data_IF_190479222986
#
_entry.id   IF_190479222986
#
_cell.length_a   1.000
_cell.length_b   1.000
_cell.length_c   1.000
_cell.angle_alpha   90.00
_cell.angle_beta   90.00
_cell.angle_gamma   90.00
#
_symmetry.space_group_name_H-M   'P 1'
#
loop_
_entity.id
_entity.type
_entity.pdbx_description
1 polymer ?
#
# COMPACT_ATOMS: atom_id res chain seq x y z
N UNK A 1 15.51 2.23 -22.82
CA UNK A 1 14.47 1.98 -22.24
C UNK A 1 13.93 2.85 -21.75
N UNK A 2 13.28 4.01 -21.56
CA UNK A 2 12.89 4.85 -21.42
C UNK A 2 11.73 4.41 -20.34
N UNK A 3 11.88 4.64 -19.01
CA UNK A 3 11.00 4.21 -18.24
C UNK A 3 10.15 5.60 -18.03
N UNK A 4 8.70 4.88 -18.42
CA UNK A 4 7.44 5.95 -18.12
C UNK A 4 6.98 5.89 -17.19
N UNK A 5 7.55 6.34 -16.14
CA UNK A 5 6.76 6.07 -14.12
C UNK A 5 4.94 7.21 -14.82
N UNK A 6 4.18 6.34 -14.88
CA UNK A 6 2.79 6.89 -14.26
C UNK A 6 3.18 7.36 -13.26
N UNK A 7 4.11 7.97 -12.51
CA UNK A 7 3.95 8.86 -11.15
C UNK A 7 2.18 8.87 -10.46
N UNK A 8 2.22 8.85 -9.51
CA UNK A 8 0.64 9.66 -8.94
C UNK A 8 0.59 11.41 -8.99
N UNK A 9 1.98 11.79 -9.49
CA UNK A 9 2.20 13.34 -9.81
C UNK A 9 1.10 13.75 -10.43
N UNK A 10 -0.01 13.58 -10.87
CA UNK A 10 -0.85 14.41 -11.21
C UNK A 10 -2.07 15.03 -10.11
N UNK A 11 -1.85 14.59 -8.73
CA UNK A 11 -2.80 13.96 -7.91
C UNK A 11 -2.93 15.56 -7.49
N UNK A 12 -2.16 15.84 -6.75
CA UNK A 12 -1.63 16.97 -5.41
C UNK A 12 -0.31 17.91 -5.98
N UNK A 13 -0.55 18.83 -6.47
CA UNK A 13 0.43 20.18 -6.39
C UNK A 13 -0.25 21.45 -6.78
N UNK A 14 -0.65 22.08 -5.58
CA UNK A 14 -0.11 23.11 -5.31
C UNK A 14 0.83 23.60 -3.67
N UNK A 15 1.69 24.12 -4.13
CA UNK A 15 2.55 24.96 -3.60
C UNK A 15 3.07 24.52 -1.89
N UNK A 16 2.93 23.12 -1.84
CA UNK A 16 3.92 22.92 -0.06
C UNK A 16 5.50 22.92 -0.37
N UNK A 17 5.74 23.42 0.34
CA UNK A 17 7.55 23.61 0.59
C UNK A 17 7.53 22.39 0.74
N UNK A 18 8.17 20.98 0.97
CA UNK A 18 8.87 19.81 0.96
C UNK A 18 10.01 20.60 1.64
N UNK A 19 10.25 20.66 2.88
CA UNK A 19 11.48 20.58 3.77
C UNK A 19 11.85 19.73 3.02
N UNK A 20 13.23 19.56 3.30
CA UNK A 20 14.41 18.49 2.29
C UNK A 20 14.18 17.10 2.92
N UNK A 21 13.96 16.60 2.73
CA UNK A 21 13.60 14.96 3.12
C UNK A 21 14.72 14.49 2.26
N UNK A 22 15.69 14.11 3.62
CA UNK A 22 17.02 13.25 3.28
C UNK A 22 17.04 11.81 2.88
N UNK A 23 17.87 10.97 2.48
CA UNK A 23 17.88 9.25 2.33
C UNK A 23 18.10 8.87 3.48
N UNK A 24 18.83 9.23 4.61
CA UNK A 24 19.23 9.31 6.17
C UNK A 24 17.74 9.07 7.23
N UNK A 25 16.64 9.15 6.75
CA UNK A 25 15.55 9.34 6.96
C UNK A 25 14.54 8.44 6.87
N UNK A 26 15.14 7.19 5.89
CA UNK A 26 13.88 6.33 5.83
C UNK A 26 15.00 4.95 6.35
N UNK A 27 14.04 3.94 6.64
CA UNK A 27 14.60 2.20 7.16
C UNK A 27 14.67 1.15 5.89
N UNK A 28 14.71 0.34 5.50
CA UNK A 28 14.73 -0.43 4.70
C UNK A 28 13.96 -1.71 5.04
N UNK A 29 12.81 -2.24 5.08
CA UNK A 29 12.13 -3.79 5.32
C UNK A 29 12.30 -4.47 3.96
N UNK A 30 13.08 -5.78 4.35
CA UNK A 30 13.00 -7.04 3.37
C UNK A 30 12.32 -7.94 3.98
N UNK A 31 11.37 -8.93 3.37
CA UNK A 31 11.07 -10.29 3.53
C UNK A 31 11.58 -11.40 2.10
N UNK A 32 12.85 -11.57 3.17
CA UNK A 32 13.28 -12.66 1.79
C UNK A 32 12.34 -13.72 1.29
N UNK A 33 11.54 -13.97 2.38
CA UNK A 33 9.94 -15.15 1.95
C UNK A 33 9.12 -14.99 0.72
N UNK A 34 8.76 -13.86 0.60
CA UNK A 34 7.75 -12.83 -0.19
C UNK A 34 8.86 -12.74 -1.23
N UNK A 35 10.11 -12.82 -1.24
CA UNK A 35 11.32 -11.33 -2.33
C UNK A 35 10.77 -9.95 -2.15
N UNK A 36 10.33 -8.92 -1.12
CA UNK A 36 10.31 -7.68 -1.24
C UNK A 36 11.16 -6.88 -0.76
N UNK A 37 11.28 -5.57 -0.89
CA UNK A 37 11.83 -4.38 -0.02
C UNK A 37 11.04 -3.53 -0.09
N UNK A 38 10.93 -2.52 1.38
CA UNK A 38 10.34 -1.16 0.97
C UNK A 38 10.85 -0.49 2.33
N UNK A 39 10.90 0.96 1.83
CA UNK A 39 11.49 2.07 2.72
C UNK A 39 10.23 2.84 3.03
N UNK A 40 10.46 3.00 4.87
CA UNK A 40 9.59 3.69 5.76
C UNK A 40 10.21 4.26 6.38
N UNK A 41 9.80 6.09 6.94
CA UNK A 41 10.18 6.63 7.49
C UNK A 41 11.04 6.16 9.26
N UNK A 42 11.96 6.56 9.75
CA UNK A 42 12.96 6.05 10.93
C UNK A 42 11.96 6.82 12.21
N UNK A 43 11.20 7.69 12.14
CA UNK A 43 10.25 8.16 13.27
C UNK A 43 9.18 7.19 12.98
N UNK A 44 8.96 6.18 11.88
CA UNK A 44 7.63 5.05 12.04
C UNK A 44 8.26 3.80 13.19
N UNK A 45 7.47 3.28 13.77
CA UNK A 45 7.96 2.08 14.46
C UNK A 45 7.14 0.89 14.19
N UNK A 46 8.22 -0.27 13.83
CA UNK A 46 7.02 -1.60 13.39
C UNK A 46 6.48 -2.21 14.51
N UNK A 47 5.27 -2.37 14.35
CA UNK A 47 4.60 -2.69 15.59
C UNK A 47 4.14 -4.50 15.32
N UNK A 48 3.42 -4.85 16.16
CA UNK A 48 3.19 -6.98 15.95
C UNK A 48 1.98 -6.38 15.04
N UNK A 49 2.05 -7.54 14.11
CA UNK A 49 0.43 -7.69 13.49
C UNK A 49 -0.10 -8.63 13.88
N UNK A 50 -1.58 -8.52 13.95
CA UNK A 50 -2.55 -9.82 14.37
C UNK A 50 -2.76 -10.43 13.57
N UNK A 51 -2.86 -11.01 12.09
CA UNK A 51 -2.74 -11.67 10.89
C UNK A 51 -1.38 -12.06 10.29
N UNK A 52 -1.14 -13.10 10.31
CA UNK A 52 -0.01 -13.80 9.85
C UNK A 52 0.12 -13.65 8.33
N UNK A 53 -0.41 -12.90 8.09
CA UNK A 53 0.14 -12.55 5.96
C UNK A 53 0.25 -11.62 6.15
N UNK A 54 0.16 -10.49 7.05
CA UNK A 54 0.49 -9.38 7.53
C UNK A 54 2.23 -9.42 7.61
N UNK A 55 2.65 -8.95 7.02
CA UNK A 55 4.30 -9.22 6.61
C UNK A 55 5.33 -8.15 7.56
N UNK A 56 4.83 -6.74 7.09
CA UNK A 56 4.74 -5.49 7.60
C UNK A 56 3.68 -4.45 8.11
N UNK A 57 4.23 -4.25 9.39
CA UNK A 57 3.19 -3.41 9.45
C UNK A 57 3.97 -2.32 10.48
N UNK A 58 3.86 -0.82 10.48
CA UNK A 58 4.62 -0.07 11.13
C UNK A 58 3.89 1.41 11.25
N UNK A 59 3.45 2.06 12.80
CA UNK A 59 3.21 3.13 12.59
C UNK A 59 3.36 4.47 13.04
N UNK A 60 3.30 5.65 12.54
CA UNK A 60 3.87 6.90 12.61
C UNK A 60 4.16 7.60 14.20
N UNK A 61 5.32 8.22 14.70
CA UNK A 61 5.26 9.21 15.64
C UNK A 61 5.66 8.01 16.88
N UNK A 62 6.58 6.96 16.44
CA UNK A 62 7.19 5.94 16.97
C UNK A 62 6.84 4.77 17.68
N UNK A 63 5.25 4.55 17.37
CA UNK A 63 4.26 3.61 17.45
C UNK A 63 2.70 4.18 17.84
N UNK A 64 2.71 5.47 17.92
CA UNK A 64 1.95 6.28 18.41
C UNK A 64 0.96 7.18 17.86
N UNK A 65 1.55 7.19 16.82
CA UNK A 65 0.84 8.34 15.70
C UNK A 65 -0.51 7.57 14.79
N UNK A 66 -0.91 8.59 14.08
CA UNK A 66 -2.49 8.02 13.46
C UNK A 66 -2.20 7.46 12.26
N UNK A 67 -1.21 7.95 11.45
CA UNK A 67 -1.08 7.38 10.46
C UNK A 67 0.23 5.46 10.25
N UNK A 68 -0.19 5.11 9.45
CA UNK A 68 0.06 3.63 9.48
C UNK A 68 0.10 2.85 7.70
N UNK A 69 1.13 1.98 7.91
CA UNK A 69 1.22 1.22 6.62
C UNK A 69 1.36 -0.57 6.84
N UNK A 70 1.02 -1.39 5.80
CA UNK A 70 0.95 -2.24 6.38
C UNK A 70 1.14 -2.85 4.44
N UNK A 71 2.26 -4.01 4.81
CA UNK A 71 2.02 -5.03 3.74
C UNK A 71 1.73 -6.14 4.15
N UNK A 72 0.31 -6.59 3.38
CA UNK A 72 -0.10 -7.69 3.36
C UNK A 72 0.53 -8.64 2.17
N UNK A 73 0.51 -9.63 2.13
CA UNK A 73 0.93 -11.19 1.01
C UNK A 73 -0.19 -12.36 1.53
N UNK A 74 -1.14 -12.24 0.23
CA UNK A 74 -2.13 -13.51 0.28
C UNK A 74 -1.67 -14.54 -0.69
N UNK A 75 -1.79 -15.54 -0.39
CA UNK A 75 -1.78 -17.22 -1.38
C UNK A 75 -2.94 -16.88 -2.36
N UNK A 76 -2.81 -16.31 -3.53
CA UNK A 76 -4.53 -16.73 -4.60
C UNK A 76 -3.96 -18.10 -5.27
N UNK A 77 -5.02 -19.21 -4.94
CA UNK A 77 -4.62 -20.11 -5.54
C UNK A 77 -5.17 -20.72 -6.91
N UNK A 78 -4.29 -21.48 -7.93
CA UNK A 78 -4.26 -21.58 -9.00
C UNK A 78 -3.81 -20.14 -9.75
N UNK A 79 -3.15 -19.10 -9.18
CA UNK A 79 -2.63 -17.98 -10.24
C UNK A 79 -1.35 -17.99 -10.32
N UNK A 80 -0.41 -18.83 -9.89
CA UNK A 80 1.00 -18.84 -10.19
C UNK A 80 1.54 -18.26 -11.50
N UNK A 81 0.56 -18.52 -12.38
CA UNK A 81 0.83 -17.94 -13.82
C UNK A 81 0.55 -16.48 -14.77
N UNK A 82 -0.69 -16.08 -13.23
CA UNK A 82 -1.40 -15.03 -13.19
C UNK A 82 -0.52 -14.05 -13.67
N UNK A 83 -0.35 -12.82 -14.56
CA UNK A 83 0.16 -11.45 -14.73
C UNK A 83 -0.78 -10.70 -13.99
N UNK A 84 0.15 -9.67 -13.74
CA UNK A 84 -0.71 -8.25 -12.75
C UNK A 84 -1.48 -8.31 -14.18
N UNK A 85 -1.43 -7.62 -15.28
CA UNK A 85 -2.60 -7.18 -16.01
C UNK A 85 -3.93 -8.05 -16.48
N UNK A 86 -3.64 -9.41 -15.95
CA UNK A 86 -4.82 -10.44 -15.96
C UNK A 86 -5.95 -9.84 -14.75
N UNK A 87 -4.50 -10.04 -13.29
CA UNK A 87 -5.14 -9.86 -12.20
C UNK A 87 -5.62 -8.80 -11.83
N UNK A 88 -5.53 -7.17 -12.82
CA UNK A 88 -6.45 -6.17 -12.61
C UNK A 88 -7.44 -5.85 -13.33
N UNK A 89 -8.01 -7.40 -14.52
CA UNK A 89 -9.20 -7.10 -14.88
C UNK A 89 -10.37 -7.73 -13.69
N UNK A 90 -9.76 -8.63 -12.86
CA UNK A 90 -10.53 -9.10 -11.60
C UNK A 90 -10.61 -8.23 -10.54
N UNK A 91 -10.38 -7.02 -10.58
CA UNK A 91 -10.51 -6.26 -10.12
C UNK A 91 -12.05 -5.34 -10.61
N UNK A 92 -12.79 -5.47 -9.66
CA UNK A 92 -14.02 -4.94 -9.41
C UNK A 92 -14.57 -3.77 -8.36
N UNK A 93 -14.44 -2.14 -8.99
CA UNK A 93 -14.52 -1.72 -7.37
C UNK A 93 -15.89 -1.43 -6.67
N UNK A 94 -17.13 -2.12 -7.19
CA UNK A 94 -18.37 -2.00 -6.70
C UNK A 94 -18.18 -3.42 -5.64
N UNK A 95 -17.67 -4.34 -6.12
CA UNK A 95 -17.20 -5.38 -5.74
C UNK A 95 -16.45 -5.32 -4.37
N UNK A 96 -15.31 -4.79 -4.63
CA UNK A 96 -14.97 -4.24 -3.43
C UNK A 96 -15.01 -3.45 -2.52
N UNK A 97 -15.66 -2.41 -2.84
CA UNK A 97 -16.91 -1.80 -2.01
C UNK A 97 -17.65 -2.29 -1.35
N UNK A 98 -18.25 -3.22 -1.93
CA UNK A 98 -19.62 -4.48 -1.31
C UNK A 98 -18.65 -5.51 -0.28
N UNK A 99 -17.55 -5.64 -0.35
CA UNK A 99 -16.94 -6.51 0.72
C UNK A 99 -16.68 -5.77 1.47
N UNK A 100 -16.13 -4.37 1.43
CA UNK A 100 -15.67 -3.66 2.38
C UNK A 100 -17.07 -3.10 3.60
N UNK A 101 -17.88 -3.29 2.97
CA UNK A 101 -19.24 -2.54 3.64
C UNK A 101 -19.60 -3.47 4.54
N UNK A 102 -19.28 -4.53 3.89
CA UNK A 102 -20.17 -5.87 4.75
C UNK A 102 -19.23 -6.02 6.37
N UNK A 103 -18.18 -5.25 6.34
CA UNK A 103 -17.27 -5.58 7.70
C UNK A 103 -17.09 -4.12 8.26
N UNK A 104 -17.20 -3.03 7.44
CA UNK A 104 -17.27 -1.53 8.15
C UNK A 104 -18.44 -1.03 7.28
N UNK A 105 -19.64 -0.75 7.41
CA UNK A 105 -20.73 -0.27 6.90
C UNK A 105 -20.91 1.34 6.49
N UNK A 106 -19.84 2.23 6.99
CA UNK A 106 -19.43 3.35 7.26
C UNK A 106 -18.46 3.39 5.51
N UNK A 107 -17.56 2.65 5.29
CA UNK A 107 -16.63 2.74 4.43
C UNK A 107 -17.75 3.01 2.82
N UNK A 108 -16.64 3.88 2.27
CA UNK A 108 -17.07 5.26 0.98
C UNK A 108 -16.06 5.09 0.13
N UNK A 109 -15.97 4.68 -1.49
CA UNK A 109 -15.37 4.82 -1.89
C UNK A 109 -14.85 6.37 -2.34
N UNK A 110 -14.14 6.82 -2.75
CA UNK A 110 -13.29 8.29 -3.45
C UNK A 110 -12.99 8.19 -4.49
N UNK A 111 -11.73 7.11 -5.05
CA UNK A 111 -11.09 6.95 -6.11
C UNK A 111 -10.59 5.80 -6.15
N UNK A 112 -10.34 5.10 -7.48
CA UNK A 112 -10.02 3.80 -7.42
C UNK A 112 -9.27 3.85 -8.96
N UNK A 113 -8.44 3.03 -9.58
CA UNK A 113 -7.80 2.84 -11.08
C UNK A 113 -6.66 1.75 -11.22
N UNK A 114 -6.49 1.90 -12.52
CA UNK A 114 -4.92 1.37 -13.11
C UNK A 114 -4.26 1.95 -11.92
N UNK A 115 -2.88 1.44 -11.73
CA UNK A 115 -1.27 2.53 -11.08
C UNK A 115 -0.41 1.49 -11.75
N UNK A 116 0.85 2.02 -11.22
CA UNK A 116 2.04 1.12 -10.81
C UNK A 116 2.70 0.80 -9.29
N UNK A 117 3.66 -0.14 -9.49
CA UNK A 117 4.12 -0.16 -7.88
C UNK A 117 4.91 -1.07 -8.41
N UNK A 118 6.43 -0.78 -7.78
CA UNK A 118 7.36 -1.46 -8.67
C UNK A 118 8.05 -1.07 -9.70
N UNK A 119 7.52 -1.89 -11.03
CA UNK A 119 7.90 -2.10 -11.75
C UNK A 119 6.75 -3.01 -12.82
N UNK A 120 5.51 -3.06 -12.42
CA UNK A 120 4.80 -4.13 -12.95
C UNK A 120 3.44 -3.37 -12.48
N UNK A 121 2.56 -3.94 -12.90
CA UNK A 121 1.02 -2.84 -13.19
C UNK A 121 0.83 -3.58 -11.77
N UNK A 122 -0.07 -2.11 -11.47
CA UNK A 122 -1.18 -2.25 -10.15
C UNK A 122 -2.55 -1.63 -10.23
N UNK A 123 -3.42 -1.91 -9.18
CA UNK A 123 -4.16 -1.35 -8.86
C UNK A 123 -4.71 -0.79 -7.36
N UNK A 124 -5.35 0.70 -7.49
CA UNK A 124 -5.54 1.24 -6.46
C UNK A 124 -6.86 1.62 -5.97
N UNK A 125 -7.17 1.75 -4.73
CA UNK A 125 -8.45 2.07 -4.36
C UNK A 125 -8.13 3.07 -2.98
N UNK A 126 -9.40 4.32 -3.16
CA UNK A 126 -9.17 5.12 -1.98
C UNK A 126 -10.07 5.27 -1.23
N UNK A 127 -10.12 4.91 -0.20
CA UNK A 127 -11.44 4.54 0.85
C UNK A 127 -11.04 5.41 2.13
N UNK A 128 -12.72 6.18 2.24
CA UNK A 128 -12.54 6.63 3.51
C UNK A 128 -13.62 5.95 4.42
N UNK A 129 -13.36 5.37 5.78
CA UNK A 129 -14.19 4.71 6.70
C UNK A 129 -13.82 4.59 8.50
N UNK A 130 -14.88 4.40 9.12
CA UNK A 130 -14.77 4.39 10.11
C UNK A 130 -14.56 3.26 11.20
N UNK A 131 -13.33 3.07 11.94
CA UNK A 131 -13.36 1.96 12.60
C UNK A 131 -14.20 2.00 14.05
N UNK A 132 -14.46 1.30 14.50
CA UNK A 132 -15.23 1.31 15.86
C UNK A 132 -14.40 0.41 17.15
N UNK A 133 -13.03 1.30 18.03
CA UNK A 133 -12.61 0.30 18.80
C UNK A 133 -12.84 0.53 20.07
N UNK A 134 -13.49 -0.16 21.14
CA UNK A 134 -13.86 0.41 22.62
C UNK A 134 -14.92 0.87 22.47
N UNK A 135 -15.75 2.08 21.85
CA UNK A 135 -17.10 2.48 21.21
C UNK A 135 -16.78 4.05 21.10
N UNK A 136 -15.75 3.69 20.54
CA UNK A 136 -14.72 5.14 19.94
C UNK A 136 -14.79 5.37 18.06
N UNK A 137 -15.28 6.53 17.33
CA UNK A 137 -15.07 5.95 16.23
C UNK A 137 -13.78 6.36 15.82
N UNK A 138 -13.19 5.93 15.13
CA UNK A 138 -11.81 6.70 14.56
C UNK A 138 -12.06 6.90 12.98
N UNK A 139 -12.43 7.91 12.06
CA UNK A 139 -12.28 8.07 10.86
C UNK A 139 -11.35 8.14 10.43
N UNK A 140 -10.71 7.38 9.27
CA UNK A 140 -9.89 7.06 8.22
C UNK A 140 -9.74 7.19 7.01
N UNK A 141 -8.68 7.80 6.11
CA UNK A 141 -8.64 7.72 4.94
C UNK A 141 -7.75 6.44 4.94
N UNK A 142 -7.87 5.66 4.15
CA UNK A 142 -7.47 4.38 3.77
C UNK A 142 -7.09 4.40 2.22
N UNK A 143 -5.55 3.91 1.53
CA UNK A 143 -4.92 4.08 0.34
C UNK A 143 -4.38 2.38 0.22
N UNK A 144 -5.89 1.48 -0.70
CA UNK A 144 -5.05 0.17 -0.69
C UNK A 144 -4.27 0.36 -2.36
N UNK A 145 -3.07 -0.66 -2.42
CA UNK A 145 -2.08 -0.61 -3.85
C UNK A 145 -1.84 -2.13 -3.78
N UNK A 146 -2.70 -2.77 -5.17
CA UNK A 146 -2.28 -4.52 -4.77
C UNK A 146 -2.01 -4.77 -6.28
N UNK A 147 -0.84 -5.93 -6.55
CA UNK A 147 -0.62 -6.26 -7.46
C UNK A 147 -0.44 -7.20 -7.33
N UNK A 148 0.02 -8.71 -8.58
CA UNK A 148 0.03 -9.83 -7.91
C UNK A 148 1.38 -10.44 -8.62
N UNK A 149 2.44 -11.27 -8.18
CA UNK A 149 3.29 -12.32 -8.66
C UNK A 149 3.46 -13.80 -8.25
N UNK A 150 3.68 -14.63 -9.11
CA UNK A 150 4.24 -15.64 -8.31
C UNK A 150 2.65 -16.29 -7.88
N UNK A 151 1.28 -16.10 -7.62
CA UNK A 151 0.48 -16.44 -7.48
C UNK A 151 0.04 -15.92 -5.73
N UNK A 152 0.51 -14.57 -5.72
CA UNK A 152 0.62 -14.13 -4.41
C UNK A 152 0.17 -12.69 -4.40
N UNK A 153 -0.59 -12.44 -4.32
CA UNK A 153 -1.80 -10.85 -4.24
C UNK A 153 -0.81 -9.81 -2.89
N UNK A 154 -0.13 -8.77 -3.10
CA UNK A 154 0.62 -8.18 -2.31
C UNK A 154 -0.15 -6.49 -2.53
N UNK A 155 -0.92 -6.62 -1.13
CA UNK A 155 -1.64 -5.66 -0.42
C UNK A 155 -0.49 -4.61 -0.15
N UNK A 156 -0.46 -2.87 0.05
CA UNK A 156 -0.01 -2.31 0.57
C UNK A 156 -0.99 -1.67 0.82
N UNK A 157 -1.46 -1.10 2.22
CA UNK A 157 -2.08 -0.28 3.10
C UNK A 157 -1.54 0.51 3.26
N UNK A 158 -1.85 2.50 3.19
CA UNK A 158 -1.20 3.40 4.21
C UNK A 158 -2.91 3.33 4.61
N UNK A 159 -2.64 3.74 6.00
CA UNK A 159 -3.98 4.52 6.95
C UNK A 159 -3.82 6.38 7.31
N UNK A 160 -4.25 7.08 7.11
CA UNK A 160 -4.45 8.55 7.80
C UNK A 160 -5.55 8.94 8.09
N UNK A 161 -5.64 10.01 9.12
CA UNK A 161 -6.81 11.04 8.66
C UNK A 161 -7.59 11.84 7.78
N UNK A 162 -8.54 11.44 7.70
CA UNK A 162 -9.30 11.94 6.23
C UNK A 162 -9.12 13.46 6.05
N UNK A 163 -8.54 14.08 7.03
CA UNK A 163 -8.62 15.71 6.81
C UNK A 163 -7.23 15.91 6.79
N UNK A 164 -6.38 14.88 6.84
CA UNK A 164 -4.92 15.09 6.62
C UNK A 164 -4.54 15.78 5.69
N UNK A 165 -2.90 16.81 5.80
CA UNK A 165 -3.10 17.85 4.88
C UNK A 165 -2.36 16.89 3.20
N UNK A 166 -2.14 17.69 1.95
CA UNK A 166 -1.57 16.52 0.97
C UNK A 166 -0.25 16.58 1.25
N UNK A 167 0.68 16.77 1.86
CA UNK A 167 2.03 16.29 2.86
C UNK A 167 2.17 14.82 3.15
N UNK A 168 1.07 14.03 3.86
CA UNK A 168 1.08 13.01 4.27
C UNK A 168 1.04 11.94 2.85
N UNK A 169 0.43 12.56 1.96
CA UNK A 169 0.47 11.66 0.36
C UNK A 169 2.06 11.51 -0.54
N UNK A 170 1.98 12.35 0.06
CA UNK A 170 3.98 12.83 -0.42
C UNK A 170 4.75 11.69 0.27
N UNK A 171 4.57 11.92 1.50
CA UNK A 171 5.07 10.86 1.74
C UNK A 171 5.16 8.89 2.04
N UNK A 172 3.31 8.78 1.67
CA UNK A 172 3.05 7.52 1.20
C UNK A 172 3.60 6.94 0.10
N UNK A 173 3.50 8.25 -1.43
CA UNK A 173 4.33 8.40 -2.89
C UNK A 173 5.95 7.71 -2.37
N UNK A 174 6.67 8.30 -1.75
CA UNK A 174 7.83 8.19 -1.57
C UNK A 174 8.05 6.87 -0.95
N UNK A 175 7.38 6.38 -0.08
CA UNK A 175 7.42 4.89 0.58
C UNK A 175 6.86 3.76 -0.85
N UNK A 176 5.69 3.66 -1.24
CA UNK A 176 5.55 3.00 -2.36
C UNK A 176 6.44 3.42 -3.39
N UNK A 177 7.41 4.30 -4.30
CA UNK A 177 8.55 3.69 -4.80
C UNK A 177 9.81 3.64 -4.48
N UNK A 178 9.75 3.62 -2.98
CA UNK A 178 10.61 2.59 -2.62
C UNK A 178 10.10 1.28 -2.38
N UNK A 179 9.14 0.44 -2.81
CA UNK A 179 8.73 -0.36 -2.88
C UNK A 179 9.18 -1.37 -3.97
N UNK A 180 10.11 -2.72 -3.61
CA UNK A 180 10.77 -3.26 -5.30
C UNK A 180 9.98 -4.84 -4.87
N UNK A 181 9.60 -5.56 -5.66
CA UNK A 181 9.78 -6.92 -5.66
C UNK A 181 10.92 -7.16 -6.77
N UNK A 182 11.64 -8.10 -6.13
CA UNK A 182 12.59 -9.21 -6.31
C UNK A 182 12.68 -9.20 -7.36
N UNK A 183 13.70 -9.37 -8.34
CA UNK A 183 13.98 -10.00 -9.69
C UNK A 183 13.91 -11.23 -9.36
N UNK A 184 13.79 -12.15 -10.30
CA UNK A 184 13.79 -13.15 -10.49
C UNK A 184 15.51 -13.88 -10.34
N UNK A 185 15.79 -14.51 -9.47
CA UNK A 185 17.28 -15.05 -10.09
C UNK A 185 16.99 -16.34 -11.44
N UNK A 186 18.27 -16.36 -12.18
CA UNK A 186 17.84 -17.54 -13.58
C UNK A 186 18.51 -18.85 -12.56
N UNK A 187 17.65 -19.73 -12.77
CA UNK A 187 17.73 -21.02 -11.83
C UNK A 187 16.62 -21.42 -11.30
N UNK A 188 15.55 -20.39 -10.25
CA UNK A 188 14.62 -20.92 -9.52
C UNK A 188 12.97 -21.68 -9.79
N UNK A 189 13.19 -21.81 -11.30
CA UNK A 189 12.21 -21.87 -11.44
C UNK A 189 12.25 -23.68 -11.57
N UNK A 190 11.88 -24.23 -10.24
CA UNK A 190 11.83 -25.56 -9.76
C UNK A 190 9.99 -25.59 -9.71
#
# INVERSE_FOLDING_TARGET
MLFSAIVLSGMFYDGVQAGKISQIDFVQYRDEQYRFSIHYPRSWTKVEATHVQTRLKVVSDHGSGGDDLSVVVNALPNSEKMTPEEFLKLMDAKEYLGYLQKNVPSAKLIKHGPTSLSNQVAYYFITDLTHHVLGIEVPMRQIQIQTVRHGNVYTITFRTDPGSPPANFTVFELITAGFVLWPEMPGENN
#
